data_IF_007404685208
#
_entry.id   IF_007404685208
#
_cell.length_a   1.000
_cell.length_b   1.000
_cell.length_c   1.000
_cell.angle_alpha   90.00
_cell.angle_beta   90.00
_cell.angle_gamma   90.00
#
_symmetry.space_group_name_H-M   'P 1'
#
loop_
_entity.id
_entity.type
_entity.pdbx_description
1 polymer ?
#
# COMPACT_ATOMS: atom_id res chain seq x y z
N UNK A 1 22.15 -27.84 13.47
CA UNK A 1 20.82 -26.94 13.21
C UNK A 1 20.16 -27.23 11.81
N UNK A 2 18.88 -27.03 11.98
CA UNK A 2 17.89 -27.69 11.14
C UNK A 2 17.99 -26.47 9.66
N UNK A 3 17.93 -26.89 9.11
CA UNK A 3 18.44 -25.78 7.21
C UNK A 3 16.55 -25.63 7.50
N UNK A 4 15.71 -26.61 7.66
CA UNK A 4 13.80 -25.91 7.37
C UNK A 4 13.72 -24.79 8.47
N UNK A 5 14.30 -24.20 9.29
CA UNK A 5 13.96 -23.43 10.33
C UNK A 5 14.48 -22.20 9.95
N UNK A 6 15.88 -22.48 9.44
CA UNK A 6 16.56 -21.24 8.82
C UNK A 6 15.89 -21.02 7.68
N UNK A 7 15.16 -21.34 6.64
CA UNK A 7 14.27 -21.07 5.68
C UNK A 7 12.79 -20.07 6.17
N UNK A 8 12.31 -20.98 6.67
CA UNK A 8 10.83 -20.38 7.59
C UNK A 8 11.26 -19.06 8.20
N UNK A 9 12.19 -18.62 8.98
CA UNK A 9 12.65 -17.54 9.35
C UNK A 9 12.67 -16.10 8.15
N UNK A 10 14.05 -16.74 7.65
CA UNK A 10 13.96 -15.79 6.01
C UNK A 10 12.81 -15.33 5.27
N UNK A 11 11.83 -16.38 5.01
CA UNK A 11 10.51 -15.95 4.46
C UNK A 11 9.56 -15.08 5.22
N UNK A 12 9.53 -15.46 6.33
CA UNK A 12 8.61 -14.66 7.49
C UNK A 12 9.17 -12.89 7.38
N UNK A 13 10.81 -12.68 7.50
CA UNK A 13 11.40 -11.70 7.12
C UNK A 13 10.88 -10.69 6.30
N UNK A 14 11.24 -11.82 5.05
CA UNK A 14 11.28 -11.01 3.91
C UNK A 14 9.27 -10.51 3.98
N UNK A 15 8.36 -11.45 3.85
CA UNK A 15 7.30 -10.73 4.20
C UNK A 15 6.69 -9.60 4.71
N UNK A 16 7.22 -9.80 5.59
CA UNK A 16 7.39 -8.47 7.13
C UNK A 16 8.04 -6.99 6.53
N UNK A 17 8.95 -7.53 5.62
CA UNK A 17 9.34 -6.26 5.34
C UNK A 17 8.96 -5.48 3.36
N UNK A 18 8.06 -6.71 2.80
CA UNK A 18 7.59 -6.12 1.91
C UNK A 18 6.12 -5.77 2.60
N UNK A 19 5.65 -5.99 3.44
CA UNK A 19 4.46 -5.33 4.32
C UNK A 19 4.68 -3.76 4.72
N UNK A 20 5.83 -3.55 5.65
CA UNK A 20 6.47 -2.68 6.06
C UNK A 20 6.62 -1.79 4.27
N UNK A 21 7.24 -2.23 3.50
CA UNK A 21 7.14 -1.29 2.22
C UNK A 21 5.84 -1.11 1.83
N UNK A 22 4.62 -1.77 1.50
CA UNK A 22 3.67 -1.66 1.40
C UNK A 22 3.00 0.05 2.02
N UNK A 23 2.71 -0.42 3.09
CA UNK A 23 2.70 1.04 4.31
C UNK A 23 3.36 2.00 4.31
N UNK A 24 4.58 2.15 4.22
CA UNK A 24 5.11 3.27 3.61
C UNK A 24 5.25 3.82 2.47
N UNK A 25 4.90 2.93 1.18
CA UNK A 25 4.30 3.54 0.32
C UNK A 25 2.61 4.44 0.86
N UNK A 26 2.55 3.52 1.57
CA UNK A 26 0.88 4.26 1.31
C UNK A 26 0.69 5.14 2.33
N UNK A 27 1.61 5.26 3.27
CA UNK A 27 1.66 6.76 4.26
C UNK A 27 2.41 7.70 3.30
N UNK A 28 2.93 7.50 2.78
CA UNK A 28 3.79 8.57 0.97
C UNK A 28 2.56 8.97 0.78
N UNK A 29 1.64 8.53 0.51
CA UNK A 29 0.49 8.87 -0.69
C UNK A 29 -0.99 9.64 0.52
N UNK A 30 -0.68 9.02 1.65
CA UNK A 30 -1.69 9.91 2.54
C UNK A 30 -1.06 11.19 2.72
N UNK A 31 0.25 11.54 3.33
CA UNK A 31 0.89 12.30 4.04
C UNK A 31 1.64 13.63 2.72
N UNK A 32 1.32 13.40 1.37
CA UNK A 32 1.46 14.06 -0.18
C UNK A 32 0.25 15.42 0.15
N UNK A 33 0.78 16.42 -0.03
CA UNK A 33 -0.22 17.35 -0.54
C UNK A 33 -0.70 18.05 -1.62
N UNK A 34 -0.03 16.98 -2.01
CA UNK A 34 -0.37 16.64 -3.53
C UNK A 34 -1.31 15.04 -4.11
N UNK A 35 -2.62 15.22 -4.13
CA UNK A 35 -3.27 13.88 -4.39
C UNK A 35 -2.76 13.23 -5.35
N UNK A 36 -1.59 13.25 -6.32
CA UNK A 36 -1.00 12.32 -7.56
C UNK A 36 0.78 12.98 -6.99
N UNK A 37 1.31 11.23 -6.38
CA UNK A 37 2.57 11.21 -6.40
C UNK A 37 3.26 10.53 -7.49
N UNK A 38 4.16 10.61 -8.34
CA UNK A 38 5.05 10.61 -9.08
C UNK A 38 5.92 9.13 -8.57
N UNK A 39 5.99 8.22 -9.14
CA UNK A 39 7.21 6.95 -8.73
C UNK A 39 8.04 7.36 -8.40
N UNK A 40 8.77 8.08 -9.06
CA UNK A 40 10.47 8.65 -8.91
C UNK A 40 10.42 9.58 -7.21
N UNK A 41 9.27 10.32 -6.74
CA UNK A 41 9.25 10.64 -6.16
C UNK A 41 8.91 10.02 -4.79
N UNK A 42 8.48 8.72 -4.93
CA UNK A 42 8.34 7.97 -3.90
C UNK A 42 9.76 6.69 -3.59
N UNK A 43 10.16 6.70 -4.67
CA UNK A 43 11.15 5.84 -4.72
C UNK A 43 12.45 7.04 -3.91
N UNK A 44 12.95 7.85 -4.22
CA UNK A 44 13.07 8.65 -3.73
C UNK A 44 13.40 9.21 -2.27
N UNK A 45 12.28 9.64 -2.22
CA UNK A 45 11.59 9.11 -0.49
C UNK A 45 11.88 8.11 0.54
N UNK A 46 11.49 7.21 0.24
CA UNK A 46 11.73 5.60 0.74
C UNK A 46 13.06 5.00 0.74
N UNK A 47 13.94 5.67 -0.52
CA UNK A 47 15.38 5.59 -0.80
C UNK A 47 15.07 3.79 -1.10
N UNK A 48 14.52 2.98 -1.44
CA UNK A 48 14.03 1.97 -2.65
C UNK A 48 14.46 2.13 -3.90
N UNK A 49 14.78 1.25 -4.35
CA UNK A 49 14.90 0.85 -6.57
C UNK A 49 13.47 0.97 -6.45
N UNK A 50 13.28 1.38 -7.57
CA UNK A 50 12.24 1.38 -8.45
C UNK A 50 11.90 0.27 -9.13
N UNK A 51 12.34 -0.40 -9.31
CA UNK A 51 11.65 -1.70 -9.44
C UNK A 51 10.70 -2.18 -8.45
N UNK A 52 11.46 -1.87 -7.61
CA UNK A 52 10.76 -3.00 -6.30
C UNK A 52 9.70 -1.91 -6.11
N UNK A 53 9.81 -0.49 -5.98
CA UNK A 53 8.40 0.33 -5.51
C UNK A 53 7.10 0.15 -6.48
N UNK A 54 7.71 0.05 -7.51
CA UNK A 54 6.82 0.01 -8.87
C UNK A 54 6.18 -1.54 -8.35
N UNK A 55 6.89 -2.85 -8.36
CA UNK A 55 5.94 -3.80 -7.98
C UNK A 55 5.34 -3.71 -6.83
N UNK A 56 5.69 -2.75 -5.61
CA UNK A 56 4.54 -2.90 -4.49
C UNK A 56 3.37 -1.96 -4.80
N UNK A 57 3.81 -0.99 -5.25
CA UNK A 57 2.57 -0.19 -6.10
C UNK A 57 1.31 -0.96 -6.80
N UNK A 58 1.68 -1.77 -7.70
CA UNK A 58 1.47 -2.67 -8.61
C UNK A 58 0.33 -3.96 -7.53
N UNK A 59 0.88 -4.42 -6.41
CA UNK A 59 -0.11 -5.25 -5.77
C UNK A 59 -0.61 -4.24 -4.73
N UNK A 60 -0.37 -3.04 -4.55
CA UNK A 60 -1.77 -2.17 -3.89
C UNK A 60 -3.16 -2.07 -4.69
N UNK A 61 -2.38 -1.45 -5.90
CA UNK A 61 -3.45 -1.62 -6.81
C UNK A 61 -4.34 -2.87 -7.44
N UNK A 62 -3.88 -3.88 -7.62
CA UNK A 62 -4.95 -5.33 -7.14
C UNK A 62 -5.22 -5.71 -6.08
N UNK A 63 -5.08 -4.89 -4.95
CA UNK A 63 -5.77 -4.48 -3.87
C UNK A 63 -6.74 -4.13 -3.89
N UNK A 64 -7.18 -2.69 -4.84
CA UNK A 64 -7.53 -1.63 -4.44
C UNK A 64 -7.05 -0.28 -3.87
N UNK A 65 -6.23 -0.50 -3.57
CA UNK A 65 -6.02 0.42 -1.83
C UNK A 65 -5.25 1.83 -2.96
N UNK A 66 -4.77 1.90 -4.63
CA UNK A 66 -4.41 2.84 -4.45
C UNK A 66 -4.67 3.03 -6.45
N UNK A 67 -4.65 3.93 -6.89
CA UNK A 67 -4.77 3.80 -8.52
C UNK A 67 -3.78 5.00 -9.15
N UNK A 68 -3.04 4.15 -9.96
CA UNK A 68 -2.34 4.82 -11.14
C UNK A 68 -3.06 5.31 -11.98
N UNK A 69 -2.29 6.96 -12.30
CA UNK A 69 -3.92 7.87 -12.77
C UNK A 69 -2.61 7.84 -14.46
N UNK A 70 -2.60 8.98 -15.87
CA UNK A 70 -2.43 8.59 -16.76
C UNK A 70 -0.49 9.73 -16.24
N UNK A 71 0.90 8.81 -16.85
CA UNK A 71 1.55 8.93 -16.75
C UNK A 71 2.20 8.68 -15.49
N UNK A 72 1.96 7.35 -14.79
CA UNK A 72 2.71 6.83 -14.16
C UNK A 72 2.92 7.86 -12.48
N UNK A 73 1.96 8.49 -12.07
CA UNK A 73 1.74 9.27 -11.27
C UNK A 73 0.43 8.62 -10.65
N UNK A 74 0.58 8.18 -9.06
CA UNK A 74 -0.13 7.20 -7.92
C UNK A 74 -1.04 7.94 -7.24
N UNK A 75 -2.59 7.70 -6.75
CA UNK A 75 -3.24 8.23 -5.78
C UNK A 75 -3.68 7.03 -4.82
N UNK A 76 -3.97 7.68 -3.85
CA UNK A 76 -4.91 6.61 -2.49
C UNK A 76 -6.13 6.95 -3.57
N UNK A 77 -6.55 5.75 -2.84
CA UNK A 77 -8.75 6.07 -3.25
C UNK A 77 -9.07 5.35 -2.03
N UNK A 78 -10.25 5.42 -1.71
CA UNK A 78 -11.61 6.02 -0.71
C UNK A 78 -10.91 4.54 0.12
N UNK A 79 -11.16 3.36 -0.40
CA UNK A 79 -10.72 1.91 0.39
C UNK A 79 -9.23 1.90 0.79
N UNK A 80 -8.07 2.70 0.02
CA UNK A 80 -6.74 3.13 0.65
C UNK A 80 -6.76 3.49 1.88
N UNK A 81 -7.71 5.02 2.07
CA UNK A 81 -7.97 5.78 3.11
C UNK A 81 -8.79 5.08 4.53
N UNK A 82 -9.66 4.04 4.21
CA UNK A 82 -10.58 3.25 5.06
C UNK A 82 -9.33 2.14 5.64
N UNK A 83 -8.54 1.98 4.80
CA UNK A 83 -7.43 0.90 5.13
C UNK A 83 -6.82 1.07 6.08
N UNK A 84 -6.08 2.58 5.82
CA UNK A 84 -5.13 3.26 6.58
C UNK A 84 -5.71 3.78 7.77
N UNK A 85 -6.35 4.28 7.87
CA UNK A 85 -7.66 4.47 9.54
C UNK A 85 -8.24 4.08 10.30
N UNK A 86 -8.06 2.60 9.66
CA UNK A 86 -8.10 0.90 9.98
C UNK A 86 -9.81 1.00 10.15
N UNK A 87 -10.86 1.82 9.63
CA UNK A 87 -12.02 1.45 9.60
C UNK A 87 -12.37 -0.13 8.71
N UNK A 88 -12.96 -1.35 9.55
CA UNK A 88 -12.98 -2.18 9.03
C UNK A 88 -14.14 -2.24 8.30
N UNK A 89 -14.11 -2.64 6.97
CA UNK A 89 -14.87 -2.68 5.84
C UNK A 89 -16.41 -3.22 6.18
N UNK A 90 -16.54 -3.01 7.50
CA UNK A 90 -18.38 -3.88 7.91
C UNK A 90 -19.15 -2.77 8.37
N UNK A 91 -19.28 -1.08 7.79
CA UNK A 91 -20.42 -0.07 8.48
C UNK A 91 -21.12 0.56 7.24
N UNK A 92 -20.75 -0.01 5.96
CA UNK A 92 -22.33 0.54 5.34
C UNK A 92 -23.62 -0.84 5.67
N UNK A 93 -24.08 -0.98 6.19
CA UNK A 93 -25.28 -1.03 5.92
C UNK A 93 -26.53 0.37 5.88
N UNK A 94 -26.75 1.05 4.93
CA UNK A 94 -27.30 1.76 4.88
C UNK A 94 -28.75 0.87 4.63
N UNK A 95 -29.14 1.27 5.91
CA UNK A 95 -30.48 0.92 6.21
C UNK A 95 -31.29 2.57 6.49
N UNK A 96 -32.06 2.97 4.76
CA UNK A 96 -32.61 4.01 4.50
C UNK A 96 -33.69 3.31 4.68
N UNK A 97 -34.05 3.53 6.16
CA UNK A 97 -35.57 3.40 6.58
C UNK A 97 -36.74 4.62 6.37
N UNK A 98 -36.86 4.77 5.46
CA UNK A 98 -37.55 6.02 5.06
C UNK A 98 -39.31 5.44 5.88
N UNK A 99 -39.32 6.64 6.96
CA UNK A 99 -40.57 7.18 7.37
C UNK A 99 -40.50 8.07 8.28
#
# INVERSE_FOLDING_TARGET
MNSAKIVFFAIEEVMKRDHMLMEAILGQLLQSPDPLIGTSSIVQRLNVELPVVHHHLNLLQDRGLVQESKNGVWRLINQGHDYLEGIPEQSISLNLSSK
#
